data_IF_026865027017
#
_entry.id   IF_026865027017
#
_cell.length_a   1.000
_cell.length_b   1.000
_cell.length_c   1.000
_cell.angle_alpha   90.00
_cell.angle_beta   90.00
_cell.angle_gamma   90.00
#
_symmetry.space_group_name_H-M   'P 1'
#
loop_
_entity.id
_entity.type
_entity.pdbx_description
1 polymer ?
#
# COMPACT_ATOMS: atom_id res chain seq x y z
N UNK A 1 18.26 -11.70 6.46
CA UNK A 1 18.31 -10.82 5.22
C UNK A 1 17.71 -9.78 4.79
N UNK A 2 17.97 -8.82 3.96
CA UNK A 2 17.83 -7.67 3.64
C UNK A 2 16.18 -7.78 3.60
N UNK A 3 15.01 -6.71 3.97
CA UNK A 3 14.11 -6.30 2.77
C UNK A 3 13.92 -5.86 1.80
N UNK A 4 13.27 -6.89 0.68
CA UNK A 4 13.23 -5.74 -0.74
C UNK A 4 12.85 -4.81 -0.69
N UNK A 5 13.56 -3.61 -1.29
CA UNK A 5 12.95 -2.55 -1.80
C UNK A 5 11.21 -2.59 -2.20
N UNK A 6 11.04 -1.79 -1.88
CA UNK A 6 9.17 -1.70 -1.74
C UNK A 6 8.80 -0.10 -2.12
N UNK A 7 9.89 0.49 -2.55
CA UNK A 7 9.51 2.09 -2.78
C UNK A 7 10.47 2.65 -3.49
N UNK A 8 12.14 2.39 -3.67
CA UNK A 8 12.48 3.20 -4.29
C UNK A 8 11.84 3.06 -6.10
N UNK A 9 11.89 4.74 -6.07
CA UNK A 9 11.57 5.13 -7.56
C UNK A 9 12.18 6.31 -8.13
N UNK A 10 12.78 6.10 -9.50
CA UNK A 10 13.40 7.03 -9.92
C UNK A 10 12.50 8.50 -9.88
N UNK A 11 13.41 9.85 -10.13
CA UNK A 11 12.59 11.19 -9.16
C UNK A 11 11.49 11.53 -10.56
N UNK A 12 11.50 10.62 -11.75
CA UNK A 12 10.32 11.23 -13.12
C UNK A 12 8.68 10.58 -12.66
N UNK A 13 9.06 8.83 -11.79
CA UNK A 13 8.22 8.18 -11.16
C UNK A 13 7.85 8.89 -10.29
N UNK A 14 8.50 9.05 -9.25
CA UNK A 14 7.77 9.82 -7.93
C UNK A 14 6.81 10.97 -7.97
N UNK A 15 7.64 11.70 -8.97
CA UNK A 15 6.72 12.86 -9.48
C UNK A 15 5.60 12.69 -10.39
N UNK A 16 5.44 11.97 -10.90
CA UNK A 16 4.24 10.93 -11.98
C UNK A 16 3.13 10.59 -10.86
N UNK A 17 3.82 9.53 -9.78
CA UNK A 17 2.95 8.78 -8.73
C UNK A 17 2.47 10.33 -7.59
N UNK A 18 3.32 10.73 -7.29
CA UNK A 18 2.78 12.15 -6.61
C UNK A 18 1.76 12.83 -6.78
N UNK A 19 1.74 13.24 -8.17
CA UNK A 19 0.73 14.17 -9.16
C UNK A 19 -0.45 13.21 -9.00
N UNK A 20 -0.49 11.90 -9.13
CA UNK A 20 -1.91 11.18 -9.50
C UNK A 20 -2.51 10.91 -7.37
N UNK A 21 -0.99 10.99 -6.21
CA UNK A 21 -1.91 10.62 -5.07
C UNK A 21 -2.34 12.52 -4.84
N UNK A 22 -1.59 13.56 -5.20
CA UNK A 22 -2.32 14.76 -5.26
C UNK A 22 -4.03 14.72 -5.84
N UNK A 23 -3.82 13.94 -6.85
CA UNK A 23 -5.59 14.14 -7.73
C UNK A 23 -6.19 13.48 -6.93
N UNK A 24 -5.98 12.47 -5.73
CA UNK A 24 -6.83 11.38 -5.89
C UNK A 24 -7.44 11.74 -4.59
N UNK A 25 -6.39 12.85 -3.30
CA UNK A 25 -7.11 13.56 -2.28
C UNK A 25 -7.62 14.57 -2.57
N UNK A 26 -7.79 15.27 -4.29
CA UNK A 26 -8.55 16.52 -4.08
C UNK A 26 -9.74 16.06 -4.22
N UNK A 27 -9.59 15.11 -5.47
CA UNK A 27 -11.53 14.75 -5.96
C UNK A 27 -12.03 14.02 -4.81
N UNK A 28 -11.49 12.93 -3.95
CA UNK A 28 -12.09 12.91 -2.37
C UNK A 28 -12.35 13.87 -1.62
N UNK A 29 -11.77 15.31 -1.92
CA UNK A 29 -12.24 15.78 -0.57
C UNK A 29 -11.24 16.07 0.39
N UNK A 30 -10.36 15.13 0.49
CA UNK A 30 -9.60 14.45 1.72
C UNK A 30 -8.36 15.33 2.47
N UNK A 31 -7.66 16.49 1.41
CA UNK A 31 -6.67 17.31 1.87
C UNK A 31 -7.10 18.23 3.07
N UNK A 32 -6.51 17.91 4.22
CA UNK A 32 -6.36 18.59 5.17
C UNK A 32 -7.20 17.65 6.23
N UNK A 33 -7.86 16.79 6.10
CA UNK A 33 -8.94 15.80 6.78
C UNK A 33 -8.09 14.94 7.64
N UNK A 34 -7.87 14.75 8.70
CA UNK A 34 -7.22 14.07 9.51
C UNK A 34 -7.99 12.83 10.30
N UNK A 35 -8.07 11.51 10.69
CA UNK A 35 -6.94 10.56 9.28
C UNK A 35 -7.35 10.71 8.17
N UNK A 36 -7.03 10.31 7.27
CA UNK A 36 -7.30 10.60 5.61
C UNK A 36 -8.48 9.55 5.57
N UNK A 37 -9.50 9.99 4.76
CA UNK A 37 -10.84 9.42 4.49
C UNK A 37 -11.15 8.22 3.02
N UNK A 38 -10.23 7.54 4.08
CA UNK A 38 -10.19 6.09 3.04
C UNK A 38 -10.97 5.70 2.26
N UNK A 39 -11.97 5.45 2.26
CA UNK A 39 -13.47 5.59 1.77
C UNK A 39 -14.21 5.94 0.60
N UNK A 40 -13.49 8.23 0.57
CA UNK A 40 -13.40 8.63 -0.41
C UNK A 40 -12.29 8.19 -1.57
N UNK A 41 -11.22 7.84 -0.70
CA UNK A 41 -9.96 7.75 -1.91
C UNK A 41 -10.33 6.39 -2.24
N UNK A 42 -11.23 5.77 -2.14
CA UNK A 42 -11.26 4.40 -3.14
C UNK A 42 -12.26 4.49 -3.68
N UNK A 43 -13.17 5.28 -3.23
CA UNK A 43 -14.52 5.68 -4.46
C UNK A 43 -14.22 6.98 -5.09
N UNK A 44 -13.03 7.47 -4.89
CA UNK A 44 -12.63 8.32 -6.14
C UNK A 44 -11.60 7.46 -7.63
N UNK A 45 -10.79 6.67 -6.46
CA UNK A 45 -10.14 5.72 -7.63
C UNK A 45 -11.27 4.29 -8.04
N UNK A 46 -12.45 4.67 -8.36
CA UNK A 46 -13.61 3.20 -8.74
C UNK A 46 -13.55 1.60 -7.89
N UNK A 47 -13.20 1.91 -6.40
CA UNK A 47 -13.08 1.10 -6.13
C UNK A 47 -13.22 0.46 -5.03
N UNK A 48 -13.77 -0.80 -4.98
CA UNK A 48 -14.80 -1.73 -4.20
C UNK A 48 -14.20 -2.29 -3.03
N UNK A 49 -14.24 -2.49 -1.86
CA UNK A 49 -13.90 -3.84 -1.29
C UNK A 49 -14.80 -4.88 -0.95
N UNK A 50 -14.83 -5.87 -1.28
CA UNK A 50 -15.31 -6.75 -1.15
C UNK A 50 -15.44 -7.46 0.23
N UNK A 51 -16.72 -7.56 1.17
CA UNK A 51 -16.55 -7.76 2.67
C UNK A 51 -16.67 -8.83 2.68
N UNK A 52 -16.86 -10.20 1.64
CA UNK A 52 -17.47 -11.57 1.35
C UNK A 52 -15.99 -12.53 2.08
N UNK A 53 -15.95 -12.98 2.55
CA UNK A 53 -14.62 -13.45 2.97
C UNK A 53 -14.30 -14.53 1.26
N UNK A 54 -13.14 -13.80 1.23
CA UNK A 54 -12.35 -14.38 -0.26
C UNK A 54 -12.15 -15.96 -0.52
N UNK A 55 -12.08 -16.94 1.03
CA UNK A 55 -12.22 -18.08 1.19
C UNK A 55 -13.54 -18.84 1.18
N UNK A 56 -14.25 -18.09 1.26
CA UNK A 56 -15.85 -18.74 0.97
C UNK A 56 -16.47 -19.67 -0.38
N UNK A 57 -16.24 -20.72 -0.13
CA UNK A 57 -16.46 -21.62 -1.23
C UNK A 57 -17.57 -21.02 -2.45
N UNK A 58 -18.51 -20.59 -1.38
CA UNK A 58 -19.71 -20.28 -2.31
C UNK A 58 -19.51 -18.80 -3.15
N UNK A 59 -18.46 -18.05 -2.89
CA UNK A 59 -17.93 -16.85 -3.27
C UNK A 59 -17.20 -16.81 -4.55
N UNK A 60 -16.06 -17.79 -4.55
CA UNK A 60 -15.04 -18.41 -5.40
C UNK A 60 -16.06 -19.13 -6.58
N UNK A 61 -17.36 -19.85 -5.98
CA UNK A 61 -17.81 -20.17 -7.65
C UNK A 61 -18.65 -19.62 -8.00
N UNK A 62 -18.60 -18.36 -7.26
CA UNK A 62 -19.70 -17.12 -8.22
C UNK A 62 -18.55 -16.26 -9.06
N UNK A 63 -17.67 -15.92 -8.77
CA UNK A 63 -16.36 -15.62 -9.36
C UNK A 63 -15.64 -16.62 -10.53
N UNK A 64 -15.95 -17.19 -10.04
CA UNK A 64 -15.49 -18.83 -11.55
C UNK A 64 -16.47 -18.88 -12.30
N UNK A 65 -17.72 -18.35 -12.24
CA UNK A 65 -19.25 -18.37 -12.79
C UNK A 65 -18.67 -16.88 -13.83
N UNK A 66 -18.01 -15.97 -13.21
CA UNK A 66 -18.26 -14.51 -13.89
C UNK A 66 -17.09 -14.44 -14.97
N UNK A 67 -15.79 -15.05 -14.22
CA UNK A 67 -14.26 -14.29 -14.56
C UNK A 67 -13.72 -15.81 -15.28
N UNK A 68 -14.20 -16.93 -15.17
CA UNK A 68 -13.51 -17.99 -15.69
C UNK A 68 -12.04 -18.96 -15.29
N UNK A 69 -11.05 -18.72 -16.18
CA UNK A 69 -9.95 -18.67 -15.75
C UNK A 69 -8.91 -17.74 -14.71
N UNK A 70 -9.69 -16.51 -14.46
CA UNK A 70 -9.14 -15.84 -13.16
C UNK A 70 -9.87 -15.93 -11.76
N UNK A 71 -10.87 -17.18 -11.94
CA UNK A 71 -10.70 -17.80 -10.65
C UNK A 71 -10.18 -18.64 -10.46
N UNK A 72 -8.95 -19.35 -11.08
CA UNK A 72 -8.02 -20.14 -10.11
C UNK A 72 -6.73 -19.32 -10.02
N UNK A 73 -6.81 -18.50 -10.55
CA UNK A 73 -5.46 -17.15 -10.48
C UNK A 73 -5.99 -16.66 -8.60
N UNK A 74 -7.05 -16.09 -8.28
CA UNK A 74 -7.64 -15.80 -6.90
C UNK A 74 -7.16 -16.64 -6.27
N UNK A 75 -7.28 -18.05 -6.47
CA UNK A 75 -7.04 -18.77 -5.68
C UNK A 75 -5.86 -19.66 -5.45
N UNK A 76 -4.78 -19.40 -6.37
CA UNK A 76 -3.27 -19.11 -5.80
C UNK A 76 -2.91 -18.16 -5.36
N UNK A 77 -3.42 -16.68 -5.63
CA UNK A 77 -3.01 -15.55 -4.48
C UNK A 77 -3.69 -15.63 -3.09
N UNK A 78 -4.75 -16.20 -3.30
CA UNK A 78 -4.91 -16.10 -1.55
C UNK A 78 -4.63 -16.33 -0.95
N UNK A 79 -3.46 -17.34 -0.64
CA UNK A 79 -2.85 -17.97 0.53
C UNK A 79 -1.69 -17.08 1.35
N UNK A 80 -1.07 -16.20 0.52
CA UNK A 80 -0.21 -15.23 0.83
C UNK A 80 -0.36 -13.77 0.53
N UNK A 81 -1.26 -13.17 -0.36
CA UNK A 81 -1.63 -11.96 -0.70
C UNK A 81 -2.43 -11.27 0.49
N UNK A 82 -2.12 -9.74 0.79
CA UNK A 82 -2.85 -9.13 1.45
C UNK A 82 -3.91 -8.68 0.92
N UNK A 83 -4.13 -8.04 0.07
CA UNK A 83 -4.89 -7.61 -0.68
C UNK A 83 -4.93 -8.06 -1.96
N UNK A 84 -5.81 -7.59 -2.81
CA UNK A 84 -6.27 -8.21 -4.51
C UNK A 84 -6.72 -7.23 -5.21
N UNK A 85 -6.46 -6.66 -6.01
CA UNK A 85 -7.04 -5.59 -6.88
C UNK A 85 -7.67 -6.27 -7.90
N UNK A 86 -8.73 -6.82 -8.54
CA UNK A 86 -9.46 -6.98 -10.02
C UNK A 86 -9.74 -5.75 -10.62
N UNK A 87 -9.09 -5.47 -11.81
CA UNK A 87 -9.36 -4.44 -12.32
C UNK A 87 -10.46 -3.51 -12.91
N UNK A 88 -10.65 -4.90 -14.06
CA UNK A 88 -12.15 -4.89 -15.00
C UNK A 88 -13.48 -4.18 -13.95
N UNK A 89 -13.69 -5.31 -13.01
CA UNK A 89 -14.73 -5.02 -12.26
C UNK A 89 -14.21 -3.54 -11.08
N UNK A 90 -13.15 -3.51 -10.40
CA UNK A 90 -13.15 -2.51 -9.95
C UNK A 90 -13.15 -2.65 -8.43
N UNK A 91 -12.93 -4.42 -8.02
CA UNK A 91 -12.58 -4.80 -6.99
C UNK A 91 -11.73 -5.02 -5.78
N UNK A 92 -11.56 -5.16 -4.79
CA UNK A 92 -10.73 -4.91 -3.69
C UNK A 92 -10.79 -5.88 -2.90
N UNK A 93 -10.28 -7.23 -2.59
CA UNK A 93 -10.39 -8.23 -1.82
C UNK A 93 -9.25 -8.03 -0.80
N UNK A 94 -9.50 -8.18 0.69
CA UNK A 94 -8.81 -8.00 1.68
C UNK A 94 -8.67 -8.79 2.54
N UNK A 95 -7.54 -9.51 2.97
CA UNK A 95 -7.33 -10.08 4.29
C UNK A 95 -8.18 -9.74 5.78
N UNK A 96 -9.01 -10.08 5.90
CA UNK A 96 -9.81 -9.55 7.05
C UNK A 96 -9.02 -10.03 8.43
N UNK A 97 -8.27 -11.11 8.80
CA UNK A 97 -7.35 -10.70 9.32
C UNK A 97 -6.75 -10.11 10.04
N UNK A 98 -5.97 -8.74 9.11
CA UNK A 98 -5.00 -7.70 9.17
C UNK A 98 -5.65 -6.75 10.24
N UNK A 99 -5.05 -6.44 10.85
CA UNK A 99 -4.98 -5.66 12.30
C UNK A 99 -5.48 -3.98 11.27
N UNK A 100 -6.55 -3.03 12.20
CA UNK A 100 -6.82 -2.54 11.07
C UNK A 100 -5.98 -1.33 10.40
N UNK A 101 -4.99 -1.13 11.22
CA UNK A 101 -3.06 0.00 10.29
C UNK A 101 -2.94 -0.94 9.11
N UNK A 102 -2.97 -1.84 9.16
CA UNK A 102 -2.43 -2.64 8.00
C UNK A 102 -3.53 -2.70 6.83
N UNK A 103 -5.16 -2.78 7.27
CA UNK A 103 -6.01 -2.79 6.49
C UNK A 103 -6.05 -1.49 5.94
N UNK A 104 -5.99 -0.68 6.32
CA UNK A 104 -6.00 1.13 6.04
C UNK A 104 -4.67 1.19 4.77
N UNK A 105 -3.79 0.82 4.78
CA UNK A 105 -2.54 0.81 3.99
C UNK A 105 -2.67 -0.02 3.15
N UNK A 106 -3.46 -1.32 2.88
CA UNK A 106 -3.38 -2.44 1.79
C UNK A 106 -4.77 -1.96 1.23
N UNK A 107 -5.84 -0.92 1.77
CA UNK A 107 -6.43 -0.66 1.44
C UNK A 107 -6.36 0.85 -0.03
N UNK A 108 -4.89 1.56 0.28
CA UNK A 108 -4.86 2.72 -0.27
C UNK A 108 -3.95 2.23 -1.46
N UNK A 109 -3.01 1.11 -0.87
CA UNK A 109 -2.06 0.48 -2.02
C UNK A 109 -3.02 0.09 -2.88
N UNK A 110 -3.95 -1.14 -2.60
CA UNK A 110 -5.11 -1.43 -3.99
C UNK A 110 -5.71 -0.60 -4.56
N UNK A 111 -6.07 0.89 -3.97
CA UNK A 111 -6.77 1.94 -4.53
C UNK A 111 -5.75 2.72 -5.61
N UNK A 112 -4.38 2.81 -5.17
CA UNK A 112 -3.15 3.01 -6.34
C UNK A 112 -3.58 2.53 -7.29
N UNK A 113 -3.58 0.96 -7.17
CA UNK A 113 -3.54 0.43 -8.20
C UNK A 113 -4.87 0.54 -9.52
N UNK A 114 -6.04 0.86 -8.73
CA UNK A 114 -7.41 1.13 -9.58
C UNK A 114 -7.02 2.94 -9.97
N UNK A 115 -6.51 3.56 -9.34
CA UNK A 115 -6.36 5.43 -9.69
C UNK A 115 -4.91 5.92 -10.23
N UNK A 116 -4.00 4.48 -10.90
CA UNK A 116 -3.27 5.43 -11.41
C UNK A 116 -3.61 4.80 -13.07
N UNK A 117 -3.44 5.79 -13.93
CA UNK A 117 -3.75 5.89 -15.18
C UNK A 117 -2.95 4.50 -15.92
N UNK A 118 -2.19 4.41 -15.47
CA UNK A 118 -1.07 3.50 -16.60
C UNK A 118 -0.86 1.95 -15.69
N UNK A 119 -1.87 1.70 -14.28
CA UNK A 119 -1.47 0.36 -14.02
C UNK A 119 -2.93 -0.21 -14.31
N UNK A 120 -4.17 0.56 -14.09
CA UNK A 120 -5.41 -0.27 -14.13
C UNK A 120 -5.88 -0.82 -16.15
N UNK A 121 -5.74 0.01 -16.32
CA UNK A 121 -5.93 -1.05 -17.84
C UNK A 121 -5.22 -1.65 -18.22
N UNK A 122 -3.45 -2.02 -17.82
CA UNK A 122 -2.78 -2.54 -18.36
C UNK A 122 -3.20 -4.28 -17.34
N UNK A 123 -3.35 -3.68 -15.93
CA UNK A 123 -3.77 -5.22 -15.14
C UNK A 123 -5.75 -5.66 -15.69
N UNK A 124 -6.36 -4.79 -16.13
CA UNK A 124 -7.57 -5.18 -17.17
C UNK A 124 -7.12 -5.75 -17.93
N UNK A 125 -6.19 -5.77 -18.86
CA UNK A 125 -5.66 -6.33 -20.61
C UNK A 125 -5.05 -8.16 -19.83
N UNK A 126 -4.20 -7.89 -18.99
CA UNK A 126 -3.15 -8.81 -18.57
C UNK A 126 -4.65 -10.08 -17.41
N UNK A 127 -5.65 -9.31 -16.70
CA UNK A 127 -6.89 -10.00 -16.11
C UNK A 127 -7.55 -10.45 -17.61
N UNK A 128 -7.71 -10.56 -17.98
CA UNK A 128 -8.26 -10.72 -19.48
C UNK A 128 -7.57 -11.85 -20.51
N UNK A 129 -6.62 -12.14 -19.76
CA UNK A 129 -5.76 -13.19 -21.05
C UNK A 129 -4.68 -13.99 -19.84
N UNK A 130 -4.00 -15.11 -21.20
CA UNK A 130 -3.38 -16.14 -20.12
C UNK A 130 -2.00 -15.44 -19.89
N UNK A 131 -1.50 -14.19 -20.40
CA UNK A 131 -0.53 -13.45 -20.07
C UNK A 131 -0.43 -13.04 -18.38
N UNK A 132 0.84 -12.56 -18.14
CA UNK A 132 1.49 -12.17 -17.09
C UNK A 132 2.52 -11.03 -17.54
N UNK A 133 2.12 -9.74 -16.30
CA UNK A 133 3.29 -8.83 -16.26
C UNK A 133 4.32 -9.44 -16.46
N UNK A 134 5.39 -9.09 -17.23
CA UNK A 134 6.99 -9.38 -16.60
C UNK A 134 7.63 -9.15 -15.57
N UNK A 135 7.89 -9.97 -14.84
CA UNK A 135 8.55 -9.47 -13.11
C UNK A 135 8.69 -7.81 -12.87
N UNK A 136 9.76 -7.64 -13.41
CA UNK A 136 10.07 -6.07 -13.17
C UNK A 136 9.43 -4.95 -13.79
N UNK A 137 8.14 -5.32 -14.64
CA UNK A 137 7.03 -4.44 -14.52
C UNK A 137 5.66 -4.63 -13.16
N UNK A 138 5.78 -5.48 -12.57
CA UNK A 138 4.94 -5.83 -11.72
C UNK A 138 5.82 -5.35 -10.15
N UNK A 139 7.01 -5.41 -9.99
CA UNK A 139 7.84 -5.01 -8.83
C UNK A 139 7.52 -3.53 -8.80
N UNK A 140 7.69 -2.64 -10.70
CA UNK A 140 7.72 -1.20 -10.40
C UNK A 140 6.11 -0.78 -9.85
N UNK A 141 5.24 -1.72 -10.54
CA UNK A 141 4.22 -1.23 -10.38
C UNK A 141 3.68 -1.31 -8.76
N UNK A 142 3.93 -2.30 -7.95
CA UNK A 142 3.97 -2.83 -6.71
C UNK A 142 4.89 -1.45 -5.87
N UNK A 143 5.95 -0.86 -6.41
CA UNK A 143 6.53 -0.33 -5.62
C UNK A 143 5.65 1.27 -6.01
N UNK A 144 5.04 1.64 -7.16
CA UNK A 144 4.55 3.15 -7.33
C UNK A 144 3.02 2.86 -6.60
N UNK A 145 2.39 1.83 -6.52
CA UNK A 145 1.41 1.65 -5.56
C UNK A 145 1.62 1.60 -3.92
N UNK A 146 2.93 1.34 -3.35
CA UNK A 146 2.93 1.69 -1.90
C UNK A 146 3.06 2.86 -1.67
N UNK A 147 4.25 3.84 -2.70
CA UNK A 147 4.38 5.44 -2.74
C UNK A 147 3.04 6.19 -2.84
N UNK A 148 2.18 5.42 -3.45
CA UNK A 148 1.02 6.05 -3.88
C UNK A 148 0.00 6.11 -2.51
N UNK A 149 0.26 4.94 -1.93
CA UNK A 149 -0.56 4.88 -0.72
C UNK A 149 -0.15 5.48 0.11
N UNK A 150 1.79 5.73 0.77
CA UNK A 150 2.13 6.25 1.46
C UNK A 150 1.76 8.05 1.07
N UNK A 151 2.05 8.36 0.02
CA UNK A 151 1.63 9.92 -0.29
C UNK A 151 0.20 10.37 -0.11
N UNK A 152 -1.11 9.20 -0.24
CA UNK A 152 -2.44 9.68 0.16
C UNK A 152 -2.37 9.49 1.99
N UNK A 153 -1.68 8.60 2.41
CA UNK A 153 -1.87 8.17 3.95
C UNK A 153 -1.10 9.54 4.63
N UNK A 154 0.20 10.10 4.07
CA UNK A 154 0.31 10.92 4.73
C UNK A 154 0.49 12.61 4.23
N UNK A 155 -0.71 12.83 3.31
CA UNK A 155 -1.16 13.99 2.63
C UNK A 155 0.12 14.47 2.29
N UNK A 156 0.69 14.18 0.62
CA UNK A 156 2.02 14.61 0.44
C UNK A 156 3.24 15.27 1.61
N UNK A 157 2.90 16.13 1.65
CA UNK A 157 3.87 16.60 2.70
C UNK A 157 3.52 17.66 4.25
N UNK A 158 2.37 17.12 3.70
CA UNK A 158 1.44 17.43 5.24
C UNK A 158 2.49 16.76 6.31
N UNK A 159 2.38 15.81 6.99
CA UNK A 159 3.26 14.67 7.77
C UNK A 159 4.70 15.79 8.10
N UNK A 160 5.22 15.91 6.72
CA UNK A 160 6.74 16.45 6.76
C UNK A 160 6.64 17.85 7.50
N UNK A 161 5.58 18.56 7.16
CA UNK A 161 5.58 20.45 7.42
C UNK A 161 5.26 20.04 8.95
N UNK A 162 4.34 19.06 9.82
CA UNK A 162 3.75 19.23 10.76
C UNK A 162 5.43 18.65 11.59
N UNK A 163 5.96 17.70 11.10
CA UNK A 163 7.04 17.00 12.07
C UNK A 163 8.39 18.52 12.07
N UNK A 164 8.45 19.27 10.87
CA UNK A 164 9.15 20.63 10.97
C UNK A 164 8.93 21.16 12.28
N UNK A 165 7.84 21.43 13.21
CA UNK A 165 7.03 22.13 14.46
C UNK A 165 7.64 21.09 15.22
N UNK A 166 8.38 20.09 15.19
CA UNK A 166 8.41 19.24 16.11
C UNK A 166 9.79 18.86 16.51
N UNK A 167 10.18 18.48 17.93
CA UNK A 167 11.49 18.07 17.94
C UNK A 167 11.89 17.11 17.14
N UNK A 168 13.28 17.11 16.85
CA UNK A 168 13.89 15.96 16.06
C UNK A 168 14.27 14.91 16.88
N UNK A 169 13.53 14.00 17.03
CA UNK A 169 13.76 12.92 17.73
C UNK A 169 13.10 11.72 17.16
N UNK A 170 12.82 10.23 17.62
CA UNK A 170 12.40 9.17 17.33
C UNK A 170 10.84 9.29 17.84
N UNK A 171 10.92 9.91 18.97
CA UNK A 171 9.29 10.06 19.24
C UNK A 171 8.43 10.76 18.76
N UNK A 172 9.16 11.97 17.89
CA UNK A 172 8.23 12.58 17.08
C UNK A 172 7.51 11.97 15.81
N UNK A 173 7.77 11.12 15.17
CA UNK A 173 6.91 10.45 13.72
C UNK A 173 6.13 9.65 14.74
N UNK A 174 6.67 8.82 15.76
CA UNK A 174 5.67 7.89 16.66
C UNK A 174 4.13 8.92 17.48
N UNK A 175 4.50 9.89 17.67
CA UNK A 175 3.43 10.60 18.22
C UNK A 175 2.77 11.17 17.10
N UNK A 176 2.95 11.63 15.82
CA UNK A 176 2.35 12.14 14.73
C UNK A 176 1.90 10.73 14.08
N UNK A 177 2.24 9.80 14.11
CA UNK A 177 1.42 8.56 13.47
C UNK A 177 -0.12 8.36 14.09
N UNK A 178 -0.40 8.39 15.32
CA UNK A 178 -1.54 9.13 15.67
C UNK A 178 -2.84 9.51 14.89
N UNK A 179 -2.32 10.48 14.49
CA UNK A 179 -3.07 11.57 13.77
C UNK A 179 -3.56 10.95 12.34
N UNK A 180 -2.07 10.33 12.09
CA UNK A 180 -2.40 9.74 10.16
C UNK A 180 -2.96 8.78 10.61
N UNK A 181 -3.29 8.01 11.86
CA UNK A 181 -3.56 6.35 11.81
C UNK A 181 -2.56 5.38 10.62
N UNK A 182 -1.21 5.74 10.92
CA UNK A 182 -0.62 5.18 10.40
C UNK A 182 0.30 4.42 11.52
N UNK A 183 0.85 3.14 10.86
CA UNK A 183 1.83 2.79 11.83
C UNK A 183 3.20 3.27 12.01
N UNK A 184 3.76 3.17 13.41
CA UNK A 184 5.10 3.44 13.65
C UNK A 184 6.21 3.44 12.82
N UNK A 185 6.37 2.06 12.05
CA UNK A 185 7.31 1.94 11.10
C UNK A 185 6.99 2.47 9.82
N UNK A 186 5.97 3.08 9.26
CA UNK A 186 5.54 3.99 7.95
C UNK A 186 5.79 4.77 8.39
N UNK A 187 4.93 5.98 9.96
CA UNK A 187 5.61 6.93 10.14
C UNK A 187 6.93 7.81 10.37
N UNK A 188 7.94 6.49 10.66
CA UNK A 188 9.52 6.98 10.98
C UNK A 188 9.95 6.89 9.44
N UNK A 189 9.60 6.06 8.23
CA UNK A 189 10.14 6.10 7.12
C UNK A 189 9.72 7.03 6.67
N UNK A 190 8.55 7.90 6.15
CA UNK A 190 8.57 8.99 6.09
C UNK A 190 9.00 10.36 6.84
N UNK A 191 9.00 10.28 7.85
CA UNK A 191 10.15 11.32 8.84
C UNK A 191 11.68 11.24 8.25
N UNK A 192 12.26 10.39 7.75
CA UNK A 192 13.85 10.21 7.54
C UNK A 192 13.63 10.62 5.89
N UNK A 193 12.63 9.63 5.08
CA UNK A 193 13.14 9.99 3.54
C UNK A 193 12.43 11.22 2.91
N UNK A 194 11.65 12.32 4.08
CA UNK A 194 11.24 13.57 3.55
C UNK A 194 11.82 14.46 4.53
N UNK A 195 13.36 14.76 5.49
CA UNK A 195 13.44 15.29 6.09
C UNK A 195 14.05 15.98 5.24
N UNK A 196 14.37 17.57 6.02
CA UNK A 196 15.65 18.46 5.04
C UNK A 196 16.97 18.25 5.89
N UNK A 197 16.62 17.72 7.13
CA UNK A 197 17.88 17.57 8.18
C UNK A 197 18.71 15.95 7.42
N UNK A 198 20.43 15.75 7.52
CA UNK A 198 20.45 14.57 7.03
C UNK A 198 20.73 13.44 8.40
N UNK A 199 19.31 12.44 8.19
CA UNK A 199 19.13 11.20 8.94
C UNK A 199 19.00 10.06 8.23
N UNK A 200 18.77 8.87 9.07
CA UNK A 200 18.98 7.48 8.96
C UNK A 200 18.09 7.22 9.59
N UNK A 201 17.20 6.09 9.30
CA UNK A 201 16.60 4.81 10.31
C UNK A 201 17.00 3.46 9.95
N UNK A 202 17.37 2.78 10.74
CA UNK A 202 17.84 1.23 10.73
C UNK A 202 16.52 0.51 11.41
N UNK A 203 15.81 -0.44 10.73
CA UNK A 203 15.10 -1.21 11.03
C UNK A 203 15.24 -2.39 11.01
N UNK A 204 15.30 -3.29 12.53
CA UNK A 204 15.36 -4.69 12.98
C UNK A 204 14.50 -5.82 12.96
N UNK A 205 15.08 -6.59 13.05
CA UNK A 205 13.94 -7.62 13.49
C UNK A 205 14.56 -8.25 14.94
N UNK A 206 14.08 -8.83 15.56
CA UNK A 206 14.52 -9.15 16.61
C UNK A 206 15.46 -10.28 17.19
N UNK A 207 16.89 -10.14 17.50
CA UNK A 207 17.93 -11.45 16.95
C UNK A 207 17.12 -12.67 18.13
N UNK A 208 17.90 -13.36 17.28
CA UNK A 208 17.29 -15.29 17.64
C UNK A 208 18.48 -15.07 18.64
N UNK A 209 18.28 -15.67 19.93
CA UNK A 209 19.52 -15.86 21.13
C UNK A 209 19.50 -17.41 21.15
N UNK A 210 20.94 -17.88 20.39
CA UNK A 210 21.26 -19.29 20.48
C UNK A 210 22.29 -19.21 21.69
N UNK A 211 21.96 -20.66 22.82
CA UNK A 211 22.87 -20.90 23.58
C UNK A 211 24.23 -21.12 23.45
N UNK A 212 25.14 -20.81 24.27
CA UNK A 212 26.56 -20.57 23.74
C UNK A 212 26.76 -19.94 23.06
N UNK A 213 26.53 -19.12 22.04
CA UNK A 213 27.02 -18.09 21.30
C UNK A 213 26.36 -16.58 21.35
N UNK A 214 25.26 -16.38 21.85
CA UNK A 214 24.55 -15.02 21.93
C UNK A 214 23.67 -14.97 21.22
N UNK A 215 23.51 -13.89 20.59
CA UNK A 215 22.66 -13.13 19.68
C UNK A 215 23.03 -13.68 18.04
N UNK A 216 22.31 -14.12 17.31
CA UNK A 216 22.11 -14.28 15.83
C UNK A 216 21.22 -13.06 14.87
N UNK A 217 21.48 -12.84 13.81
CA UNK A 217 20.26 -12.41 13.12
C UNK A 217 19.43 -13.24 12.78
N UNK A 218 18.13 -13.15 12.75
CA UNK A 218 16.56 -14.22 12.56
C UNK A 218 16.81 -13.59 10.93
#
# INVERSE_FOLDING_TARGET
MPKPDDSSLTPGQLARVRKEAERALREAGALGVFPTPIHLIMAAAKVEEVREDVLNPSFIARLRAKAGAAGEAIKRAAGKVLGLFHASEGLVFLNQTLIAVKKRFVRLHEAGHGFLPWQRPIYAVVEDCEKALDGSTAELFDREANVFASEVLFQLDAFSEMANDEPFEIWTPVKLARRFEASNYAAIRQFVAKNHRACAVVVLNMPELVEGYGFRAA
#
